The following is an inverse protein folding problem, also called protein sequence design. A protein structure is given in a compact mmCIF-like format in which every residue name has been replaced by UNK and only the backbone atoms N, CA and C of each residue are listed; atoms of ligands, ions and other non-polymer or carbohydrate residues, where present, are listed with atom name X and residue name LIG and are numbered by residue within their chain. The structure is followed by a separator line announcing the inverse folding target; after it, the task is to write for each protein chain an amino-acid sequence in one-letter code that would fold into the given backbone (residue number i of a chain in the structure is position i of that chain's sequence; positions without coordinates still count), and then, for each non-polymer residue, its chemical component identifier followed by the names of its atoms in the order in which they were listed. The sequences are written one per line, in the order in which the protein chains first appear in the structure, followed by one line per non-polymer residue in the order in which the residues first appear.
data_IF_511787734212
#
_entry.id   IF_511787734212
#
_cell.length_a   1.000
_cell.length_b   1.000
_cell.length_c   1.000
_cell.angle_alpha   90.00
_cell.angle_beta   90.00
_cell.angle_gamma   90.00
#
_symmetry.space_group_name_H-M   'P 1'
#
loop_
_entity.id
_entity.type
_entity.pdbx_description
1 polymer ?
#
# COMPACT_ATOMS: atom_id res chain seq x y z
N UNK A 1 35.82 -23.07 39.10
CA UNK A 1 36.22 -21.63 37.80
C UNK A 1 34.91 -21.96 36.52
N UNK A 2 34.36 -23.42 36.47
CA UNK A 2 33.47 -23.66 35.24
C UNK A 2 31.92 -22.90 35.68
N UNK A 3 31.36 -22.52 37.02
CA UNK A 3 30.12 -22.26 37.49
C UNK A 3 30.22 -20.37 37.06
N UNK A 4 30.94 -20.10 37.20
CA UNK A 4 31.37 -18.26 36.63
C UNK A 4 31.29 -18.29 35.59
N UNK A 5 31.76 -19.07 34.53
CA UNK A 5 31.51 -18.78 32.68
C UNK A 5 30.24 -18.90 32.24
N UNK A 6 29.59 -20.13 33.13
CA UNK A 6 28.00 -20.14 32.45
C UNK A 6 26.91 -19.08 32.62
N UNK A 7 27.17 -18.05 33.50
CA UNK A 7 26.05 -16.93 33.85
C UNK A 7 26.80 -15.70 33.05
N UNK A 8 28.29 -15.88 32.59
CA UNK A 8 28.70 -14.74 31.66
C UNK A 8 27.90 -14.56 29.94
N UNK A 9 27.42 -16.24 29.66
CA UNK A 9 26.89 -17.01 28.45
C UNK A 9 25.29 -16.40 28.42
N UNK A 10 24.69 -16.35 29.09
CA UNK A 10 23.30 -16.18 29.36
C UNK A 10 22.76 -14.62 28.91
N UNK A 11 23.67 -14.02 29.54
CA UNK A 11 23.44 -12.30 29.46
C UNK A 11 23.63 -11.68 27.72
N UNK A 12 24.32 -12.35 26.83
CA UNK A 12 24.62 -11.52 25.97
C UNK A 12 23.97 -12.07 24.49
N UNK A 13 22.73 -12.84 25.10
CA UNK A 13 21.60 -12.92 24.45
C UNK A 13 19.96 -12.03 23.91
N UNK A 14 20.39 -11.19 24.56
CA UNK A 14 19.25 -10.13 25.31
C UNK A 14 19.70 -8.88 24.20
N UNK A 15 20.99 -8.69 23.39
CA UNK A 15 20.93 -7.47 22.63
C UNK A 15 20.57 -7.83 20.69
N UNK A 16 20.16 -8.94 20.66
CA UNK A 16 19.64 -8.98 19.10
C UNK A 16 17.95 -9.46 19.25
N UNK A 17 17.88 -8.13 19.41
CA UNK A 17 15.93 -8.12 19.21
C UNK A 17 16.29 -6.97 17.83
N UNK A 18 16.41 -7.80 16.66
CA UNK A 18 16.35 -6.91 15.41
C UNK A 18 14.79 -6.50 15.21
N UNK A 19 14.79 -4.90 15.42
CA UNK A 19 13.83 -4.52 15.82
C UNK A 19 12.97 -4.27 13.89
N UNK A 20 12.86 -5.27 13.32
CA UNK A 20 11.61 -5.30 12.46
C UNK A 20 10.61 -4.89 12.89
N UNK A 21 10.22 -3.35 12.79
CA UNK A 21 9.15 -2.62 13.23
C UNK A 21 7.67 -3.38 12.49
N UNK A 22 6.94 -4.39 13.54
CA UNK A 22 6.17 -4.86 12.69
C UNK A 22 4.81 -3.99 12.38
N UNK A 23 3.84 -4.38 11.33
CA UNK A 23 3.13 -3.00 11.01
C UNK A 23 2.16 -2.80 12.55
N UNK A 24 1.95 -1.63 12.96
CA UNK A 24 0.55 -1.11 13.53
C UNK A 24 -0.74 -1.49 12.60
N UNK A 25 -1.42 -1.77 13.77
CA UNK A 25 -2.80 -2.19 13.21
C UNK A 25 -3.39 -1.31 12.12
N UNK A 26 -3.12 -0.13 12.25
CA UNK A 26 -3.94 1.06 11.10
C UNK A 26 -2.64 0.96 9.97
N UNK A 27 -1.65 0.56 10.08
CA UNK A 27 -0.60 0.40 8.64
C UNK A 27 -1.37 -1.00 8.44
N UNK A 28 -1.63 -1.93 9.01
CA UNK A 28 -1.96 -3.21 8.17
C UNK A 28 -3.90 -2.69 7.63
N UNK A 29 -4.32 -1.96 7.84
CA UNK A 29 -5.86 -1.23 7.73
C UNK A 29 -5.48 -0.69 6.73
N UNK A 30 -4.75 0.35 6.83
CA UNK A 30 -4.07 1.31 5.41
C UNK A 30 -3.98 0.71 4.28
N UNK A 31 -2.96 -0.81 4.36
CA UNK A 31 -2.29 -1.14 3.22
C UNK A 31 -4.08 -2.53 2.77
N UNK A 32 -4.44 -2.46 3.44
CA UNK A 32 -6.19 -3.54 3.08
C UNK A 32 -7.19 -2.51 2.28
N UNK A 33 -7.23 -1.05 2.78
CA UNK A 33 -7.97 0.12 2.09
C UNK A 33 -7.43 0.24 0.45
N UNK A 34 -5.71 0.52 0.39
CA UNK A 34 -5.28 0.59 -0.67
C UNK A 34 -5.76 -0.44 -1.57
N UNK A 35 -5.33 -1.73 -1.29
CA UNK A 35 -5.70 -2.89 -1.84
C UNK A 35 -6.64 -2.98 -2.22
N UNK A 36 -7.64 -2.52 -1.96
CA UNK A 36 -9.17 -2.92 -2.17
C UNK A 36 -10.02 -2.11 -2.79
N UNK A 37 -8.75 -0.34 -2.95
CA UNK A 37 -9.19 0.30 -3.73
C UNK A 37 -8.72 0.15 -5.27
N UNK A 38 -7.87 -0.43 -4.80
CA UNK A 38 -6.81 -0.86 -6.61
C UNK A 38 -7.77 -2.07 -7.06
N UNK A 39 -8.40 -2.88 -6.51
CA UNK A 39 -8.87 -4.07 -7.33
C UNK A 39 -10.28 -3.29 -7.63
N UNK A 40 -11.03 -2.33 -7.21
CA UNK A 40 -12.23 -2.20 -7.68
C UNK A 40 -12.02 -1.06 -8.47
N UNK A 41 -11.06 0.02 -8.51
CA UNK A 41 -10.64 0.84 -9.65
C UNK A 41 -10.12 0.73 -11.19
N UNK A 42 -9.06 -0.47 -10.43
CA UNK A 42 -8.23 -0.50 -12.02
C UNK A 42 -8.35 -2.04 -12.69
N UNK A 43 -8.71 -3.02 -11.27
CA UNK A 43 -8.86 -4.60 -12.14
C UNK A 43 -10.47 -4.80 -12.41
N UNK A 44 -11.14 -4.17 -11.40
CA UNK A 44 -12.66 -4.55 -11.78
C UNK A 44 -13.40 -3.31 -12.75
N UNK A 45 -12.53 -1.80 -12.76
CA UNK A 45 -13.06 -1.01 -13.16
C UNK A 45 -14.58 -0.26 -12.84
N UNK A 46 -14.41 -0.65 -11.50
CA UNK A 46 -15.77 -0.45 -11.08
C UNK A 46 -15.59 0.92 -10.17
N UNK A 47 -16.08 2.35 -10.87
CA UNK A 47 -15.54 3.47 -9.76
C UNK A 47 -16.31 3.88 -8.55
N UNK A 48 -17.55 3.29 -8.90
CA UNK A 48 -18.44 3.47 -7.78
C UNK A 48 -18.41 2.96 -6.46
N UNK A 49 -17.83 1.32 -6.85
CA UNK A 49 -17.46 0.83 -5.66
C UNK A 49 -15.82 1.11 -5.02
N UNK A 50 -14.92 2.05 -5.93
CA UNK A 50 -14.09 1.94 -5.75
C UNK A 50 -13.94 3.97 -5.23
N UNK A 51 -15.06 4.86 -5.27
CA UNK A 51 -14.94 5.59 -4.83
C UNK A 51 -15.34 6.05 -3.33
N UNK A 52 -16.12 5.05 -3.25
CA UNK A 52 -15.85 4.32 -1.11
C UNK A 52 -14.56 4.12 -0.04
N UNK A 53 -13.44 5.03 -1.33
CA UNK A 53 -11.99 4.68 -0.58
C UNK A 53 -11.25 5.99 -0.76
N UNK A 54 -11.79 6.64 -1.36
CA UNK A 54 -11.20 8.56 -1.94
C UNK A 54 -11.93 9.35 -0.94
N UNK A 55 -11.18 10.09 -0.26
CA UNK A 55 -11.92 11.40 0.54
C UNK A 55 -12.22 12.08 -0.34
N UNK A 56 -13.32 13.31 0.51
CA UNK A 56 -13.42 14.03 -0.21
C UNK A 56 -12.88 15.07 -1.25
N UNK A 57 -11.64 15.24 -0.27
CA UNK A 57 -10.28 16.12 -0.62
C UNK A 57 -9.29 15.24 -1.53
N UNK A 58 -10.15 14.58 -2.46
CA UNK A 58 -8.50 13.76 -2.71
C UNK A 58 -8.11 14.71 -3.82
N UNK A 59 -6.64 14.65 -3.95
CA UNK A 59 -5.54 15.06 -4.42
C UNK A 59 -4.94 14.88 -5.72
N UNK A 60 -4.98 14.94 -6.91
CA UNK A 60 -4.76 14.42 -7.95
C UNK A 60 -3.18 15.05 -8.36
N UNK A 61 -1.88 14.81 -8.45
CA UNK A 61 -1.00 14.77 -8.92
C UNK A 61 -0.59 15.25 -10.34
N UNK A 62 -1.50 14.50 -10.92
CA UNK A 62 -1.32 14.32 -12.98
C UNK A 62 -2.39 15.76 -12.72
N UNK A 63 -1.08 17.17 -13.57
CA UNK A 63 -2.24 18.17 -14.05
C UNK A 63 -3.04 18.33 -14.55
N UNK A 64 -3.09 17.20 -15.27
CA UNK A 64 -4.79 17.07 -16.37
C UNK A 64 -5.56 16.31 -15.72
N UNK A 65 -5.41 15.95 -14.85
CA UNK A 65 -7.14 15.32 -13.50
C UNK A 65 -7.51 16.42 -12.43
N UNK A 66 -8.72 16.64 -12.25
CA UNK A 66 -9.17 17.59 -11.53
C UNK A 66 -8.90 16.59 -10.20
N UNK A 67 -9.02 17.58 -8.86
CA UNK A 67 -9.27 16.83 -7.52
C UNK A 67 -10.37 16.29 -7.23
N UNK A 68 -10.69 15.91 -5.84
CA UNK A 68 -11.49 15.56 -5.75
C UNK A 68 -12.14 13.65 -6.76
N UNK A 69 -12.86 13.02 -5.85
CA UNK A 69 -13.37 11.55 -6.18
C UNK A 69 -13.52 11.65 -7.74
N UNK A 70 -14.79 12.62 -8.38
CA UNK A 70 -14.60 12.95 -9.47
C UNK A 70 -13.54 12.84 -10.65
N UNK A 71 -12.56 13.45 -9.93
CA UNK A 71 -11.79 13.41 -11.32
C UNK A 71 -10.30 12.26 -10.98
N UNK A 72 -10.90 11.24 -9.91
CA UNK A 72 -10.60 10.18 -10.48
C UNK A 72 -11.31 9.05 -11.73
N UNK A 73 -12.67 9.46 -11.90
CA UNK A 73 -13.48 8.51 -12.76
C UNK A 73 -12.83 8.56 -14.30
N UNK A 74 -12.41 9.13 -15.09
CA UNK A 74 -11.19 8.78 -16.20
C UNK A 74 -10.19 8.16 -16.01
N UNK A 75 -9.41 7.68 -14.95
CA UNK A 75 -8.72 6.84 -14.73
C UNK A 75 -8.27 5.78 -15.78
N UNK A 76 -9.13 5.14 -16.24
CA UNK A 76 -9.46 3.79 -17.25
C UNK A 76 -8.89 4.44 -18.82
N UNK A 77 -9.71 5.49 -19.35
CA UNK A 77 -8.81 6.31 -20.27
C UNK A 77 -7.30 6.80 -20.20
N UNK A 78 -6.73 6.94 -19.16
CA UNK A 78 -5.78 7.30 -18.97
C UNK A 78 -4.70 6.52 -18.98
N UNK A 79 -4.90 5.38 -18.64
CA UNK A 79 -4.32 3.89 -18.56
C UNK A 79 -3.93 3.19 -20.25
N UNK A 80 -5.45 3.79 -21.15
CA UNK A 80 -5.28 2.82 -22.73
C UNK A 80 -4.49 4.31 -23.26
N UNK A 81 -4.54 5.16 -23.02
CA UNK A 81 -4.13 6.18 -23.91
C UNK A 81 -2.76 6.54 -23.46
N UNK A 82 -1.97 6.18 -22.48
CA UNK A 82 -0.53 6.16 -22.19
C UNK A 82 -0.03 4.93 -22.09
N UNK A 83 -0.20 3.96 -22.17
CA UNK A 83 0.33 2.47 -21.87
C UNK A 83 0.20 1.52 -23.07
N UNK A 84 -0.09 1.71 -24.00
CA UNK A 84 0.13 0.48 -25.31
C UNK A 84 0.54 -0.41 -24.86
N UNK A 85 1.70 -0.53 -24.10
CA UNK A 85 2.78 -2.09 -24.14
C UNK A 85 2.29 -2.78 -23.44
N UNK A 86 1.54 -2.61 -22.25
CA UNK A 86 0.72 -3.90 -21.21
C UNK A 86 -0.02 -4.76 -21.64
N UNK A 87 -1.06 -4.48 -22.82
CA UNK A 87 -1.94 -5.17 -23.15
C UNK A 87 -1.07 -6.42 -24.68
N UNK A 88 0.10 -5.87 -24.59
CA UNK A 88 0.49 -6.76 -25.69
C UNK A 88 1.77 -8.04 -24.98
N UNK A 89 1.35 -8.50 -24.00
CA UNK A 89 2.38 -9.21 -22.82
C UNK A 89 0.79 -10.76 -22.68
N UNK A 90 0.66 -11.17 -23.87
CA UNK A 90 -0.09 -12.63 -23.37
C UNK A 90 1.06 -13.86 -24.35
#
# INVERSE_FOLDING_TARGET
MVKKTLISLSLLCALTHSAFAAYTASELKNKENVIAFYNKALNDKDFDAAKTYLGQEYIQHNPGAKDGPEGFRPIHRLSEREIPRLSQRD
#
